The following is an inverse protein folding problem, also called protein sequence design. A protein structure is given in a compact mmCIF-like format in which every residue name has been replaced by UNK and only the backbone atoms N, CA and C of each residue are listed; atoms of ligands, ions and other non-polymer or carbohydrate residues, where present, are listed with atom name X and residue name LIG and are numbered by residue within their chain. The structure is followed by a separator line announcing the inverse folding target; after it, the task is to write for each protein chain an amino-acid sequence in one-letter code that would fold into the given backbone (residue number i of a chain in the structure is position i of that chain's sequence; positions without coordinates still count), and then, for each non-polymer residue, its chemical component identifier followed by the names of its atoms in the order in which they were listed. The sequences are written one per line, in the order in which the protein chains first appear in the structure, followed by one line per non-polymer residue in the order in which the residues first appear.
data_IF_319515960246
#
_entry.id   IF_319515960246
#
_cell.length_a   1.000
_cell.length_b   1.000
_cell.length_c   1.000
_cell.angle_alpha   90.00
_cell.angle_beta   90.00
_cell.angle_gamma   90.00
#
_symmetry.space_group_name_H-M   'P 1'
#
loop_
_entity.id
_entity.type
_entity.pdbx_description
1 polymer ?
#
# COMPACT_ATOMS: atom_id res chain seq x y z
N UNK A 1 -31.73 13.07 1.20
CA UNK A 1 -31.96 12.49 0.42
C UNK A 1 -30.54 11.79 -0.31
N UNK A 2 -30.55 10.81 -0.29
CA UNK A 2 -29.22 9.60 -1.12
C UNK A 2 -29.59 9.97 -2.05
N UNK A 3 -28.70 10.30 -3.16
CA UNK A 3 -29.20 9.84 -4.24
C UNK A 3 -28.45 8.49 -4.40
N UNK A 4 -29.44 8.00 -5.47
CA UNK A 4 -28.95 6.49 -5.70
C UNK A 4 -28.44 6.34 -7.44
N UNK A 5 -27.11 6.18 -7.64
CA UNK A 5 -26.56 5.66 -8.63
C UNK A 5 -26.90 4.52 -9.15
N UNK A 6 -27.62 4.39 -10.45
CA UNK A 6 -27.21 3.00 -11.28
C UNK A 6 -26.31 2.80 -12.11
N UNK A 7 -25.63 1.50 -11.19
CA UNK A 7 -24.09 1.10 -12.51
C UNK A 7 -24.45 0.33 -12.24
N UNK A 8 -24.85 -0.89 -13.57
CA UNK A 8 -25.19 -2.40 -13.58
C UNK A 8 -26.34 -3.17 -12.46
N UNK A 9 -26.22 -4.26 -12.15
CA UNK A 9 -27.71 -4.89 -11.95
C UNK A 9 -27.66 -4.69 -10.12
N UNK A 10 -26.80 -4.08 -9.74
CA UNK A 10 -26.42 -3.18 -7.87
C UNK A 10 -26.88 -1.73 -8.20
N UNK A 11 -27.76 -1.60 -7.55
CA UNK A 11 -28.10 -0.02 -7.18
C UNK A 11 -26.85 0.56 -6.26
N UNK A 12 -26.03 1.10 -5.98
CA UNK A 12 -24.79 1.59 -5.41
C UNK A 12 -24.85 3.63 -4.88
N UNK A 13 -25.34 3.28 -3.09
CA UNK A 13 -25.44 4.66 -3.25
C UNK A 13 -23.83 6.00 -3.27
N UNK A 14 -24.10 6.75 -3.49
CA UNK A 14 -23.01 7.90 -3.61
C UNK A 14 -22.54 7.83 -1.85
N UNK A 15 -22.93 7.05 -1.28
CA UNK A 15 -22.11 7.47 -0.34
C UNK A 15 -21.21 6.12 -0.11
N UNK A 16 -21.45 5.12 -0.92
CA UNK A 16 -20.29 3.82 -1.18
C UNK A 16 -19.28 4.63 -1.85
N UNK A 17 -20.19 5.06 -3.18
CA UNK A 17 -18.61 5.41 -4.23
C UNK A 17 -17.89 6.45 -3.40
N UNK A 18 -18.01 7.47 -2.46
CA UNK A 18 -17.27 8.39 -1.98
C UNK A 18 -16.43 7.71 -0.95
N UNK A 19 -17.13 6.61 0.02
CA UNK A 19 -15.99 5.95 1.15
C UNK A 19 -14.86 4.79 0.46
N UNK A 20 -15.34 4.56 -1.00
CA UNK A 20 -14.18 4.12 -1.61
C UNK A 20 -13.31 4.91 -2.71
N UNK A 21 -13.41 5.77 -2.61
CA UNK A 21 -12.78 7.46 -3.26
C UNK A 21 -11.63 7.61 -2.08
N UNK A 22 -12.03 7.79 -0.76
CA UNK A 22 -11.13 8.13 0.48
C UNK A 22 -10.64 7.17 0.76
N UNK A 23 -10.81 5.75 0.62
CA UNK A 23 -10.30 4.34 0.91
C UNK A 23 -9.10 4.27 0.17
N UNK A 24 -9.60 4.46 -1.64
CA UNK A 24 -8.46 4.50 -2.00
C UNK A 24 -7.34 5.64 -2.38
N UNK A 25 -7.74 6.94 -2.46
CA UNK A 25 -7.14 8.17 -1.54
C UNK A 25 -6.11 7.78 -0.46
N UNK A 26 -6.89 7.27 0.87
CA UNK A 26 -5.47 7.22 1.72
C UNK A 26 -4.64 5.96 1.71
N UNK A 27 -4.83 5.02 1.10
CA UNK A 27 -4.36 3.99 0.65
C UNK A 27 -3.09 4.26 0.27
N UNK A 28 -3.21 4.82 -0.73
CA UNK A 28 -1.73 5.49 -1.85
C UNK A 28 -1.33 6.57 -1.56
N UNK A 29 -1.75 7.39 -0.52
CA UNK A 29 -1.71 8.48 0.39
C UNK A 29 -0.31 7.99 1.61
N UNK A 30 -0.78 6.81 2.19
CA UNK A 30 -0.05 6.12 3.20
C UNK A 30 1.01 5.21 2.02
N UNK A 31 0.91 4.63 0.96
CA UNK A 31 2.42 4.17 0.06
C UNK A 31 2.95 5.16 -0.17
N UNK A 32 2.78 6.11 -0.30
CA UNK A 32 4.03 7.30 -1.09
C UNK A 32 4.43 8.18 0.17
N UNK A 33 3.62 8.09 1.28
CA UNK A 33 4.16 8.73 2.77
C UNK A 33 5.06 7.65 2.97
N UNK A 34 5.17 6.29 3.01
CA UNK A 34 6.20 5.67 3.55
C UNK A 34 6.94 5.65 2.63
N UNK A 35 6.93 5.40 1.29
CA UNK A 35 8.39 5.36 0.05
C UNK A 35 8.70 7.08 0.56
N UNK A 36 8.37 7.90 0.53
CA UNK A 36 9.01 9.34 0.72
C UNK A 36 9.73 9.38 2.53
N UNK A 37 9.29 8.84 3.14
CA UNK A 37 9.92 9.08 4.85
C UNK A 37 11.20 7.50 4.44
N UNK A 38 11.48 6.53 3.53
CA UNK A 38 12.27 5.63 3.46
C UNK A 38 13.38 6.48 2.51
N UNK A 39 12.79 7.66 1.09
CA UNK A 39 13.50 8.01 0.52
C UNK A 39 14.56 9.22 1.08
N UNK A 40 14.05 10.51 2.47
CA UNK A 40 14.80 11.11 2.91
C UNK A 40 15.57 10.61 4.07
N UNK A 41 15.09 9.24 4.66
CA UNK A 41 15.96 8.38 5.39
C UNK A 41 17.01 7.97 4.99
N UNK A 42 17.23 7.18 3.50
CA UNK A 42 18.24 6.86 3.14
C UNK A 42 19.07 7.82 2.46
N UNK A 43 19.04 9.31 2.19
CA UNK A 43 19.94 10.40 1.77
C UNK A 43 20.16 10.31 3.02
N UNK A 44 19.31 10.82 4.12
CA UNK A 44 20.29 11.68 5.49
C UNK A 44 20.83 11.03 6.73
N UNK A 45 20.22 9.82 6.31
CA UNK A 45 20.47 8.60 8.08
C UNK A 45 20.94 6.88 7.67
N UNK A 46 20.45 6.67 6.80
CA UNK A 46 20.76 5.23 6.10
C UNK A 46 22.32 5.39 6.46
N UNK A 47 22.75 5.72 5.40
CA UNK A 47 24.49 5.41 5.27
C UNK A 47 25.35 5.85 6.19
N UNK A 48 24.87 6.75 6.98
CA UNK A 48 25.58 6.73 8.70
C UNK A 48 24.67 5.12 9.79
N UNK A 49 23.63 5.03 9.82
CA UNK A 49 23.16 3.74 10.65
C UNK A 49 23.50 2.25 9.72
N UNK A 50 23.30 1.98 8.98
CA UNK A 50 23.27 0.60 8.23
C UNK A 50 24.55 0.32 7.14
N UNK A 51 25.46 1.57 6.67
CA UNK A 51 26.30 1.32 5.82
C UNK A 51 27.48 2.02 6.45
N UNK A 52 28.20 2.41 7.83
CA UNK A 52 29.13 3.02 8.13
C UNK A 52 30.39 2.84 7.77
N UNK A 53 30.99 1.41 7.66
CA UNK A 53 32.06 0.84 6.59
C UNK A 53 32.19 1.40 5.53
N UNK A 54 31.49 2.06 4.97
CA UNK A 54 31.45 2.57 3.18
C UNK A 54 32.43 3.78 3.75
N UNK A 55 32.47 4.54 2.24
CA UNK A 55 32.56 6.00 2.06
C UNK A 55 31.82 6.70 2.19
N UNK A 56 31.51 7.93 2.42
CA UNK A 56 30.40 8.31 2.70
C UNK A 56 29.31 8.56 1.08
N UNK A 57 30.18 8.61 0.11
CA UNK A 57 29.66 8.92 -0.98
C UNK A 57 28.73 7.06 -1.72
N UNK A 58 29.66 6.02 -1.33
CA UNK A 58 28.97 4.71 -1.39
C UNK A 58 28.04 4.07 -0.54
N UNK A 59 28.25 4.72 0.87
CA UNK A 59 27.24 4.50 1.52
C UNK A 59 25.73 5.02 1.37
N UNK A 60 25.90 6.29 0.79
CA UNK A 60 24.82 6.25 0.10
C UNK A 60 24.09 6.01 -1.10
N UNK A 61 24.97 6.07 -1.63
CA UNK A 61 24.73 4.90 -2.90
C UNK A 61 23.86 3.58 -2.58
N UNK A 62 24.67 2.90 -1.74
CA UNK A 62 23.79 1.73 -1.19
C UNK A 62 22.83 1.79 -0.51
N UNK A 63 22.34 2.50 0.20
CA UNK A 63 21.15 3.27 1.00
C UNK A 63 20.43 3.27 -0.66
N UNK A 64 20.59 4.28 -1.15
CA UNK A 64 19.71 4.06 -2.38
C UNK A 64 19.01 3.16 -3.52
N UNK A 65 20.66 2.16 -3.30
CA UNK A 65 19.86 0.84 -3.90
C UNK A 65 19.08 0.16 -3.17
N UNK A 66 19.55 0.41 -1.89
CA UNK A 66 18.54 -0.29 -0.86
C UNK A 66 16.85 -0.22 -1.34
N UNK A 67 16.76 1.25 -1.38
CA UNK A 67 15.36 1.68 -1.82
C UNK A 67 15.03 1.34 -3.20
N UNK A 68 15.55 1.41 -4.23
CA UNK A 68 15.46 0.84 -5.19
C UNK A 68 15.08 -0.81 -5.66
N UNK A 69 16.00 -1.37 -5.00
CA UNK A 69 15.28 -3.08 -4.73
C UNK A 69 13.81 -2.59 -4.54
N UNK A 70 13.13 -2.08 -3.47
CA UNK A 70 12.04 -2.38 -3.18
C UNK A 70 11.16 -1.77 -4.48
N UNK A 71 11.50 -1.15 -5.78
CA UNK A 71 10.45 -1.34 -6.61
C UNK A 71 10.86 -2.52 -7.26
N UNK A 72 12.04 -3.19 -7.06
CA UNK A 72 12.06 -4.18 -7.82
C UNK A 72 11.04 -5.37 -7.48
N UNK A 73 10.72 -5.26 -6.56
CA UNK A 73 9.88 -6.32 -6.09
C UNK A 73 7.73 -6.09 -6.44
N UNK A 74 7.73 -4.74 -6.97
CA UNK A 74 6.56 -4.10 -6.83
C UNK A 74 6.06 -4.82 -8.69
N UNK A 75 5.94 -4.95 -9.67
CA UNK A 75 6.12 -5.44 -10.23
C UNK A 75 5.83 -7.11 -10.31
N UNK A 76 6.80 -8.06 -9.12
CA UNK A 76 6.41 -9.31 -9.05
C UNK A 76 5.14 -9.54 -7.70
N UNK A 77 4.84 -8.53 -7.06
CA UNK A 77 4.00 -8.26 -6.06
C UNK A 77 2.51 -7.88 -7.17
N UNK A 78 2.71 -7.06 -7.98
CA UNK A 78 1.41 -6.77 -8.98
C UNK A 78 0.79 -8.05 -9.66
N UNK A 79 1.85 -8.82 -9.94
CA UNK A 79 1.50 -9.86 -10.90
C UNK A 79 1.26 -11.39 -9.78
N UNK A 80 1.49 -10.83 -8.81
CA UNK A 80 0.49 -12.20 -7.79
C UNK A 80 -0.62 -11.52 -7.20
N UNK A 81 -0.41 -10.50 -6.15
CA UNK A 81 -1.72 -10.00 -5.79
C UNK A 81 -3.14 -9.37 -6.79
N UNK A 82 -2.74 -9.55 -8.26
CA UNK A 82 -3.22 -9.03 -9.27
C UNK A 82 -4.16 -10.61 -9.66
N UNK A 83 -3.64 -11.34 -10.04
CA UNK A 83 -4.13 -12.51 -9.62
C UNK A 83 -4.91 -13.45 -8.38
N UNK A 84 -4.33 -12.94 -7.61
CA UNK A 84 -5.15 -13.16 -6.49
C UNK A 84 -6.91 -12.45 -6.04
N UNK A 85 -5.97 -11.11 -6.42
CA UNK A 85 -7.45 -10.17 -6.49
C UNK A 85 -8.74 -10.98 -7.59
N UNK A 86 -8.41 -11.29 -8.42
CA UNK A 86 -9.48 -11.95 -9.19
C UNK A 86 -10.11 -12.99 -8.71
N UNK A 87 -9.35 -13.74 -8.16
CA UNK A 87 -9.91 -15.08 -7.24
C UNK A 87 -10.51 -15.04 -5.97
N UNK A 88 -9.76 -14.50 -5.11
CA UNK A 88 -10.25 -14.49 -3.54
C UNK A 88 -10.95 -12.84 -3.12
N UNK A 89 -10.96 -11.75 -4.37
CA UNK A 89 -11.86 -10.69 -4.08
C UNK A 89 -10.60 -9.79 -3.21
N UNK A 90 -11.03 -8.36 -4.15
CA UNK A 90 -10.02 -7.20 -4.29
C UNK A 90 -9.82 -6.47 -2.88
N UNK A 91 -10.95 -6.47 -2.18
CA UNK A 91 -10.54 -6.35 -0.65
C UNK A 91 -9.81 -6.77 0.00
N UNK A 92 -9.82 -8.11 0.22
CA UNK A 92 -8.76 -9.16 0.73
C UNK A 92 -7.63 -8.69 0.53
N UNK A 93 -7.24 -8.38 -0.63
CA UNK A 93 -5.96 -8.56 -1.30
C UNK A 93 -5.33 -6.86 -0.93
N UNK A 94 -6.17 -6.11 -1.04
CA UNK A 94 -5.96 -4.97 -0.38
C UNK A 94 -5.84 -4.60 1.43
N UNK A 95 -6.31 -5.52 1.98
CA UNK A 95 -5.97 -5.55 2.94
C UNK A 95 -4.67 -6.12 3.71
N UNK A 96 -4.31 -7.32 2.58
CA UNK A 96 -3.38 -7.87 2.83
C UNK A 96 -2.30 -6.93 2.60
N UNK A 97 -2.13 -6.30 0.96
CA UNK A 97 -0.74 -5.34 1.01
C UNK A 97 -0.97 -4.15 1.84
N UNK A 98 -1.65 -3.83 2.16
CA UNK A 98 -1.49 -2.38 3.31
C UNK A 98 -0.94 -2.95 4.56
N UNK A 99 -1.47 -4.50 5.30
CA UNK A 99 -1.10 -5.01 6.05
C UNK A 99 0.68 -5.30 5.82
N UNK A 100 1.21 -5.78 4.90
CA UNK A 100 2.41 -6.21 4.87
C UNK A 100 3.40 -4.93 4.66
N UNK A 101 2.63 -4.00 4.07
CA UNK A 101 3.61 -2.41 4.26
C UNK A 101 3.72 -1.86 5.38
N UNK A 102 3.09 -1.64 5.57
CA UNK A 102 2.62 -1.04 7.34
C UNK A 102 3.31 -1.49 8.81
N UNK A 103 3.34 -3.19 8.52
CA UNK A 103 3.90 -3.75 9.79
C UNK A 103 5.45 -3.40 8.85
N UNK A 104 6.27 -4.17 7.85
CA UNK A 104 7.24 -3.69 7.36
C UNK A 104 7.93 -2.27 7.32
N UNK A 105 7.15 -1.70 7.17
CA UNK A 105 7.67 0.19 7.27
C UNK A 105 7.86 0.40 9.09
N UNK A 106 6.83 -0.15 10.00
CA UNK A 106 7.30 -0.02 11.37
C UNK A 106 8.51 -1.18 11.70
N UNK A 107 8.37 -2.11 11.26
CA UNK A 107 9.83 -2.93 11.98
C UNK A 107 11.09 -2.41 11.55
N UNK A 108 11.40 -1.27 10.03
CA UNK A 108 12.27 -0.71 10.22
C UNK A 108 12.95 0.46 10.75
N UNK A 109 11.81 0.89 11.29
CA UNK A 109 11.37 1.59 12.55
C UNK A 109 12.36 1.24 13.89
N UNK A 110 11.94 0.05 14.42
CA UNK A 110 12.51 -0.81 15.41
C UNK A 110 14.02 -1.31 14.96
N UNK A 111 14.78 -1.37 13.39
CA UNK A 111 15.83 -1.95 13.19
C UNK A 111 16.95 -1.70 14.05
N UNK A 112 18.06 -2.20 14.63
CA UNK A 112 19.22 -2.04 15.20
C UNK A 112 20.27 -1.69 14.09
N UNK A 113 21.04 -0.66 14.91
CA UNK A 113 21.90 -0.31 13.65
C UNK A 113 23.44 -1.34 13.44
N UNK A 114 24.00 -0.76 12.40
CA UNK A 114 25.21 -1.68 11.89
C UNK A 114 26.35 -1.80 13.44
N UNK A 115 26.03 -1.09 14.13
CA UNK A 115 27.02 -1.12 15.34
C UNK A 115 26.25 -1.96 16.34
N UNK A 116 25.42 -2.44 16.10
CA UNK A 116 24.68 -3.39 17.39
C UNK A 116 24.69 -5.00 16.83
N UNK A 117 24.43 -5.11 15.56
CA UNK A 117 24.35 -6.54 14.88
C UNK A 117 25.20 -6.52 13.24
N UNK A 118 25.61 -5.46 13.72
CA UNK A 118 26.40 -5.74 12.32
C UNK A 118 26.20 -5.85 10.68
N UNK A 119 26.40 -6.73 9.74
CA UNK A 119 25.91 -6.96 8.37
C UNK A 119 24.89 -7.33 8.61
N UNK A 120 23.94 -8.42 9.64
CA UNK A 120 22.72 -8.18 9.45
C UNK A 120 21.49 -6.92 9.37
N UNK A 121 22.11 -6.09 9.73
CA UNK A 121 21.36 -4.60 10.12
C UNK A 121 20.98 -4.10 8.87
N UNK A 122 21.75 -4.23 7.42
CA UNK A 122 21.34 -3.70 6.11
C UNK A 122 20.70 -4.98 5.51
N UNK A 123 21.15 -6.17 5.53
CA UNK A 123 20.59 -7.08 5.23
C UNK A 123 18.94 -7.20 5.27
N UNK A 124 18.41 -7.11 6.90
CA UNK A 124 17.11 -6.71 7.64
C UNK A 124 16.30 -5.78 6.76
N UNK A 125 17.04 -4.50 6.41
CA UNK A 125 16.74 -3.21 6.01
C UNK A 125 16.65 -3.93 4.30
N UNK A 126 17.14 -4.32 3.72
CA UNK A 126 16.65 -4.91 2.43
C UNK A 126 15.87 -5.75 2.31
N UNK A 127 14.92 -6.66 2.81
CA UNK A 127 14.40 -7.93 3.15
C UNK A 127 13.10 -7.03 3.39
N UNK A 128 12.64 -6.34 4.72
CA UNK A 128 11.41 -5.29 4.92
C UNK A 128 11.10 -4.55 3.77
N UNK A 129 12.11 -3.87 2.78
CA UNK A 129 12.05 -3.10 1.87
C UNK A 129 11.93 -3.82 0.69
N UNK A 130 11.95 -5.41 0.63
CA UNK A 130 11.52 -6.32 -0.30
C UNK A 130 9.81 -6.59 -0.05
N UNK A 131 10.04 -6.97 1.30
CA UNK A 131 8.39 -7.02 1.16
C UNK A 131 7.55 -5.78 1.69
N UNK A 132 7.87 -4.57 1.85
CA UNK A 132 7.33 -3.21 1.40
C UNK A 132 6.91 -3.62 0.08
N UNK A 133 7.34 -3.78 -0.71
CA UNK A 133 7.50 -3.53 -2.19
C UNK A 133 6.50 -4.23 -2.57
N UNK A 134 6.88 -5.28 -2.38
CA UNK A 134 5.94 -6.77 -2.79
C UNK A 134 4.46 -6.22 -2.22
N UNK A 135 4.18 -5.73 -1.45
CA UNK A 135 2.82 -5.37 -0.84
C UNK A 135 2.41 -3.54 -1.87
N UNK A 136 2.83 -2.94 -1.85
CA UNK A 136 2.66 -1.71 -2.62
C UNK A 136 2.69 -1.95 -4.39
N UNK A 137 3.07 -3.15 -4.69
CA UNK A 137 2.22 -3.86 -6.29
C UNK A 137 1.07 -3.90 -6.95
N UNK A 138 0.28 -3.73 -5.77
CA UNK A 138 -1.15 -3.83 -5.79
C UNK A 138 -2.11 -2.89 -5.81
N UNK A 139 -1.88 -2.24 -4.56
CA UNK A 139 -2.18 -1.27 -4.01
C UNK A 139 -2.84 -0.16 -4.83
N UNK A 140 -1.92 0.81 -5.86
CA UNK A 140 -2.14 1.68 -6.60
C UNK A 140 -3.19 1.11 -7.83
N UNK A 141 -2.89 0.14 -8.27
CA UNK A 141 -3.79 -0.86 -9.14
C UNK A 141 -5.34 -0.80 -8.82
N UNK A 142 -5.20 -1.90 -7.94
CA UNK A 142 -6.39 -2.64 -7.25
C UNK A 142 -7.25 -1.12 -6.43
N UNK A 143 -6.59 0.01 -6.14
CA UNK A 143 -7.56 0.56 -5.62
C UNK A 143 -8.06 1.54 -6.74
N UNK A 144 -7.52 1.75 -7.73
CA UNK A 144 -8.19 2.43 -9.26
C UNK A 144 -9.05 2.14 -9.95
N UNK A 145 -8.84 0.47 -10.16
CA UNK A 145 -10.19 -0.15 -10.46
C UNK A 145 -10.86 -0.47 -10.32
N UNK A 146 -10.98 -0.67 -9.00
CA UNK A 146 -11.85 -0.59 -7.98
C UNK A 146 -12.61 0.64 -7.45
N UNK A 147 -12.18 1.90 -7.74
CA UNK A 147 -13.01 2.78 -7.87
C UNK A 147 -13.53 3.16 -9.29
N UNK A 148 -12.51 2.87 -10.19
CA UNK A 148 -13.35 2.72 -11.78
C UNK A 148 -15.12 1.72 -11.82
N UNK A 149 -14.75 0.89 -11.38
CA UNK A 149 -15.41 -0.28 -11.79
C UNK A 149 -17.28 0.33 -10.50
N UNK A 150 -16.77 1.29 -9.66
CA UNK A 150 -17.76 1.64 -8.93
C UNK A 150 -18.38 3.08 -9.59
N UNK A 151 -17.12 3.70 -10.55
CA UNK A 151 -17.47 4.63 -11.32
C UNK A 151 -18.72 5.03 -12.26
N UNK A 152 -19.54 6.09 -12.37
CA UNK A 152 -19.92 5.91 -13.90
C UNK A 152 -19.20 5.93 -14.91
N UNK A 153 -19.79 5.72 -16.35
CA UNK A 153 -18.96 5.32 -16.90
C UNK A 153 -18.60 6.47 -17.70
N UNK A 154 -19.26 7.62 -17.49
CA UNK A 154 -18.88 9.26 -18.33
C UNK A 154 -17.86 9.83 -17.06
N UNK A 155 -17.68 9.31 -16.02
CA UNK A 155 -17.14 9.51 -14.81
C UNK A 155 -15.30 8.80 -14.34
N UNK A 156 -15.22 7.71 -14.82
CA UNK A 156 -14.22 6.94 -14.78
C UNK A 156 -12.95 7.54 -14.45
N UNK A 157 -12.66 7.77 -15.29
CA UNK A 157 -11.49 8.78 -15.10
C UNK A 157 -11.12 9.87 -14.31
N UNK A 158 -12.06 10.63 -13.76
CA UNK A 158 -12.29 11.36 -12.85
C UNK A 158 -12.36 11.29 -11.52
N UNK A 159 -12.86 9.91 -11.63
CA UNK A 159 -13.12 9.51 -9.94
C UNK A 159 -11.77 8.69 -9.55
N UNK A 160 -11.39 7.97 -10.73
CA UNK A 160 -10.61 7.11 -10.67
C UNK A 160 -9.18 8.35 -10.39
N UNK A 161 -8.86 9.11 -10.67
CA UNK A 161 -8.00 10.46 -10.09
C UNK A 161 -7.92 10.65 -9.09
N UNK A 162 -9.09 10.57 -8.47
CA UNK A 162 -8.60 10.77 -6.53
C UNK A 162 -7.85 10.07 -6.12
N UNK A 163 -7.50 8.71 -6.59
CA UNK A 163 -6.60 7.68 -6.06
C UNK A 163 -4.87 8.68 -5.91
N UNK A 164 -5.15 9.07 -7.40
CA UNK A 164 -3.67 9.75 -7.74
C UNK A 164 -3.19 10.90 -7.29
N UNK A 165 -4.11 11.84 -6.20
CA UNK A 165 -4.22 12.69 -5.08
C UNK A 165 -3.40 12.22 -4.14
N UNK A 166 -3.46 10.49 -4.00
CA UNK A 166 -3.45 10.19 -2.88
C UNK A 166 -1.53 10.68 -2.72
N UNK A 167 -0.96 10.05 -4.10
CA UNK A 167 0.68 10.26 -4.11
C UNK A 167 1.07 11.66 -3.53
N UNK A 168 0.87 12.72 -3.65
CA UNK A 168 0.84 13.80 -3.34
C UNK A 168 0.68 14.32 -2.14
N UNK A 169 -0.50 13.58 -1.68
CA UNK A 169 -0.73 13.94 -0.40
C UNK A 169 0.20 13.27 0.57
N UNK A 170 0.67 12.32 0.40
CA UNK A 170 1.61 11.34 1.14
C UNK A 170 3.26 12.15 1.57
N UNK A 171 3.45 12.13 -0.01
CA UNK A 171 4.90 12.55 -0.25
C UNK A 171 4.96 14.40 0.79
N UNK A 172 3.76 14.94 0.59
CA UNK A 172 3.99 16.30 1.51
C UNK A 172 3.75 16.04 2.53
N UNK A 173 2.67 14.70 3.47
CA UNK A 173 2.91 14.66 4.87
C UNK A 173 4.23 13.93 5.31
N UNK A 174 4.93 13.08 4.70
CA UNK A 174 6.13 12.53 4.85
C UNK A 174 7.41 13.86 4.66
N UNK A 175 7.22 14.51 3.93
CA UNK A 175 8.21 15.97 4.24
C UNK A 175 8.19 16.45 5.28
N UNK A 176 6.65 17.05 5.31
CA UNK A 176 6.23 17.73 6.68
C UNK A 176 6.88 17.29 8.10
N UNK A 177 6.86 16.02 8.12
CA UNK A 177 7.34 15.30 9.04
C UNK A 177 8.41 15.19 9.14
N UNK A 178 9.32 15.10 8.26
CA UNK A 178 10.70 15.31 7.87
C UNK A 178 11.41 16.37 8.99
N UNK A 179 10.89 17.84 8.14
CA UNK A 179 11.41 18.79 8.48
C UNK A 179 10.65 19.64 10.01
N UNK A 180 9.83 18.57 10.56
CA UNK A 180 9.86 18.54 12.16
C UNK A 180 10.86 18.09 12.76
N UNK A 181 10.90 16.04 12.19
CA UNK A 181 12.52 16.09 12.82
C UNK A 181 13.31 16.54 13.08
N UNK A 182 13.64 17.17 12.02
CA UNK A 182 15.34 17.92 11.39
C UNK A 182 15.08 19.33 12.60
N UNK A 183 14.06 19.59 13.22
CA UNK A 183 14.39 20.43 14.50
C UNK A 183 14.64 20.10 15.71
N UNK A 184 14.81 18.61 15.78
CA UNK A 184 15.54 18.19 16.91
C UNK A 184 16.97 18.51 16.72
N UNK A 185 18.03 18.00 17.33
CA UNK A 185 19.66 18.20 17.74
C UNK A 185 19.46 17.14 16.67
N UNK A 186 20.81 17.09 16.24
CA UNK A 186 21.61 15.91 15.16
C UNK A 186 22.05 14.91 15.98
N UNK A 187 22.11 14.69 16.77
CA UNK A 187 22.33 13.58 18.27
C UNK A 187 20.76 13.24 18.59
N UNK A 188 20.01 13.59 18.51
CA UNK A 188 18.75 13.06 18.66
C UNK A 188 17.85 12.52 17.76
N UNK A 189 18.19 13.10 16.24
CA UNK A 189 17.78 12.89 15.39
C UNK A 189 18.55 11.15 14.87
N UNK A 190 19.53 11.40 14.91
CA UNK A 190 20.29 10.40 14.48
C UNK A 190 20.02 9.42 15.60
N UNK A 191 20.41 9.47 16.72
CA UNK A 191 20.49 8.10 18.13
C UNK A 191 18.79 7.75 18.14
N UNK A 192 17.32 8.70 17.75
CA UNK A 192 16.21 7.55 18.30
C UNK A 192 15.08 8.53 17.10
N UNK A 193 14.94 9.85 17.17
CA UNK A 193 14.21 10.60 16.15
C UNK A 193 13.79 10.08 14.87
N UNK A 194 14.59 9.27 14.35
CA UNK A 194 14.75 8.84 12.65
C UNK A 194 13.41 8.21 12.67
N UNK A 195 13.57 6.87 13.92
CA UNK A 195 12.70 5.97 13.83
C UNK A 195 11.15 6.41 14.32
N UNK A 196 10.61 7.61 14.60
CA UNK A 196 9.41 7.63 15.53
C UNK A 196 8.79 7.32 14.25
N UNK A 197 8.94 8.32 12.62
CA UNK A 197 7.60 8.13 11.22
C UNK A 197 7.99 7.02 10.89
N UNK A 198 8.93 5.68 11.08
CA UNK A 198 8.48 4.51 10.39
C UNK A 198 7.79 3.70 11.81
N UNK A 199 7.46 3.64 12.73
CA UNK A 199 6.76 3.41 13.91
C UNK A 199 5.24 4.04 13.70
N UNK A 200 5.05 5.47 13.71
CA UNK A 200 3.99 5.84 13.68
C UNK A 200 2.98 5.63 12.16
N UNK A 201 3.82 5.13 11.18
CA UNK A 201 3.20 4.02 9.91
C UNK A 201 1.81 3.31 10.26
N UNK A 202 2.18 3.02 11.36
CA UNK A 202 1.34 1.62 12.16
C UNK A 202 0.12 2.23 12.47
N UNK A 203 0.06 3.41 13.23
CA UNK A 203 -1.04 4.12 13.28
C UNK A 203 -1.92 4.54 12.16
N UNK A 204 -1.47 4.79 10.90
CA UNK A 204 -1.98 4.97 9.32
C UNK A 204 -2.48 4.03 9.24
N UNK A 205 -2.08 2.77 8.79
CA UNK A 205 -2.21 0.94 8.65
C UNK A 205 -3.28 0.80 9.20
N UNK A 206 -3.39 0.78 10.70
CA UNK A 206 -4.07 0.84 11.33
C UNK A 206 -5.62 1.33 10.97
N UNK A 207 -6.14 2.49 10.80
CA UNK A 207 -6.88 3.77 10.14
C UNK A 207 -7.22 3.28 8.62
N UNK A 208 -6.39 2.96 7.42
CA UNK A 208 -6.64 2.27 6.46
C UNK A 208 -7.28 1.10 6.75
N UNK A 209 -7.12 0.15 7.20
CA UNK A 209 -7.47 -0.96 7.99
C UNK A 209 -9.00 -1.21 8.59
N UNK A 210 -9.48 -0.14 9.22
CA UNK A 210 -10.56 -0.40 9.75
C UNK A 210 -11.98 0.54 8.90
N UNK A 211 -11.00 1.43 7.71
CA UNK A 211 -11.56 1.99 6.84
C UNK A 211 -11.66 1.13 5.28
N UNK A 212 -11.37 -0.14 5.33
CA UNK A 212 -10.97 -1.40 3.97
C UNK A 212 -12.11 -1.95 4.83
N UNK A 213 -11.73 -2.65 6.14
CA UNK A 213 -12.88 -3.79 6.70
C UNK A 213 -14.74 -3.21 6.34
N UNK A 214 -14.70 -1.81 6.64
CA UNK A 214 -16.09 -1.42 6.50
C UNK A 214 -16.06 -1.05 4.39
N UNK A 215 -15.89 -1.78 3.71
CA UNK A 215 -15.92 -1.67 2.36
C UNK A 215 -16.54 -2.70 1.76
N UNK A 216 -17.48 -2.60 0.63
CA UNK A 216 -17.66 -3.53 0.01
C UNK A 216 -17.05 -3.71 -0.88
N UNK A 217 -17.37 -5.32 -1.51
CA UNK A 217 -16.36 -5.71 -2.50
C UNK A 217 -16.69 -5.20 -3.95
N UNK A 218 -16.24 -5.40 -4.89
CA UNK A 218 -16.00 -4.80 -6.36
C UNK A 218 -17.49 -5.39 -6.81
N UNK A 219 -18.54 -4.27 -7.22
CA UNK A 219 -19.71 -4.58 -7.97
C UNK A 219 -19.42 -6.00 -8.75
N UNK A 220 -18.29 -5.44 -9.85
CA UNK A 220 -17.81 -6.41 -11.00
C UNK A 220 -17.58 -7.65 -10.29
N UNK A 221 -17.17 -8.12 -9.31
CA UNK A 221 -16.37 -9.04 -8.79
C UNK A 221 -17.39 -10.07 -8.28
N UNK A 222 -18.42 -8.85 -7.37
CA UNK A 222 -19.90 -9.96 -7.13
C UNK A 222 -20.91 -10.53 -7.97
N UNK A 223 -20.73 -9.69 -8.97
CA UNK A 223 -21.90 -10.44 -10.67
C UNK A 223 -20.92 -11.43 -11.01
N UNK A 224 -19.54 -11.56 -11.31
CA UNK A 224 -18.93 -12.49 -11.45
C UNK A 224 -19.13 -13.79 -10.57
N UNK A 225 -19.17 -13.48 -9.46
CA UNK A 225 -18.71 -14.62 -8.67
C UNK A 225 -20.70 -15.13 -8.42
N UNK A 226 -21.32 -14.50 -8.77
CA UNK A 226 -22.99 -14.75 -8.95
C UNK A 226 -23.25 -15.88 -10.02
N UNK A 227 -22.63 -15.12 -11.44
CA UNK A 227 -22.55 -15.80 -12.18
C UNK A 227 -21.88 -17.46 -12.10
N UNK A 228 -20.61 -17.54 -11.80
CA UNK A 228 -20.09 -18.84 -11.51
C UNK A 228 -20.90 -19.41 -10.70
N UNK A 229 -21.91 -19.29 -9.80
CA UNK A 229 -22.03 -19.87 -8.79
C UNK A 229 -23.38 -20.53 -9.72
N UNK A 230 -24.17 -20.00 -10.49
CA UNK A 230 -25.32 -20.36 -11.21
C UNK A 230 -25.06 -21.37 -12.40
N UNK A 231 -23.75 -20.87 -13.22
CA UNK A 231 -23.25 -22.27 -13.78
C UNK A 231 -22.86 -23.11 -13.95
N UNK A 232 -22.08 -23.33 -12.11
CA UNK A 232 -21.76 -24.04 -11.49
C UNK A 232 -22.76 -24.97 -11.29
N UNK A 233 -23.59 -24.79 -10.54
CA UNK A 233 -25.58 -25.35 -10.35
C UNK A 233 -26.01 -26.11 -11.65
N UNK A 234 -26.15 -24.90 -12.50
CA UNK A 234 -26.40 -25.50 -14.06
C UNK A 234 -25.64 -26.82 -14.09
N UNK A 235 -24.70 -26.82 -14.33
CA UNK A 235 -24.07 -28.12 -15.17
C UNK A 235 -23.73 -29.40 -13.51
N UNK A 236 -24.26 -28.73 -12.57
CA UNK A 236 -24.32 -30.14 -11.40
C UNK A 236 -26.16 -30.92 -11.56
N UNK A 237 -26.83 -30.08 -11.75
CA UNK A 237 -28.11 -30.04 -12.20
C UNK A 237 -28.70 -31.45 -13.58
N UNK A 238 -27.42 -30.53 -14.83
CA UNK A 238 -27.41 -31.31 -16.42
C UNK A 238 -27.11 -32.52 -15.76
N UNK A 239 -25.76 -33.28 -15.08
CA UNK A 239 -25.62 -34.33 -14.46
C UNK A 239 -26.41 -34.80 -13.53
N UNK A 240 -27.15 -34.53 -12.98
CA UNK A 240 -28.02 -35.21 -12.09
C UNK A 240 -29.41 -35.85 -12.99
N UNK A 241 -29.15 -34.96 -14.09
CA UNK A 241 -30.56 -35.56 -15.04
C UNK A 241 -29.75 -36.50 -16.23
N UNK A 242 -29.00 -36.89 -16.13
CA UNK A 242 -28.16 -37.96 -17.45
C UNK A 242 -27.89 -38.97 -16.60
N UNK A 243 -27.81 -39.77 -15.18
CA UNK A 243 -28.13 -40.96 -14.75
C UNK A 243 -29.66 -41.05 -14.29
#
# INVERSE_FOLDING_TARGET
MTATIQIGATQRSSKDLIRTAVSGWLGTAMEYMDFQLYSLAAAIIFPKIFFPNFDPAVGLLVAFITYGVGFLARPVGAWFFGRMGDRVGRKKVLVITIMMMGVSTMLIGFLPGYAQIGLAAPILLVVLRLAQGFGAGAELSGASVMLAEYAPPKKRGLIASFVCLGTNSGTLLASGLWVLLTLLPEEALMSWGWRLPFIASIGITLYALWMRRNLKESPVFEATREQEIADAAAAAASAANST
#
